data_IF_441858736962
#
_entry.id   IF_441858736962
#
_cell.length_a   1.000
_cell.length_b   1.000
_cell.length_c   1.000
_cell.angle_alpha   90.00
_cell.angle_beta   90.00
_cell.angle_gamma   90.00
#
_symmetry.space_group_name_H-M   'P 1'
#
loop_
_entity.id
_entity.type
_entity.pdbx_description
1 polymer ?
#
# COMPACT_ATOMS: atom_id res chain seq x y z
N UNK A 1 -56.79 12.39 24.50
CA UNK A 1 -55.57 12.68 24.15
C UNK A 1 -54.65 12.08 24.89
N UNK A 2 -54.42 10.48 25.08
CA UNK A 2 -53.20 10.32 25.11
C UNK A 2 -52.07 9.49 24.42
N UNK A 3 -51.73 10.15 22.72
CA UNK A 3 -51.16 9.32 22.12
C UNK A 3 -49.81 10.13 21.76
N UNK A 4 -49.48 11.00 22.01
CA UNK A 4 -47.84 12.32 22.00
C UNK A 4 -46.70 11.46 22.86
N UNK A 5 -46.79 11.16 23.91
CA UNK A 5 -45.79 10.76 24.80
C UNK A 5 -45.02 9.91 24.47
N UNK A 6 -45.72 8.71 23.61
CA UNK A 6 -45.48 7.54 23.13
C UNK A 6 -44.10 7.30 21.97
N UNK A 7 -44.83 8.49 21.20
CA UNK A 7 -43.94 8.63 20.03
C UNK A 7 -42.54 9.29 19.97
N UNK A 8 -42.74 10.52 20.97
CA UNK A 8 -41.44 11.05 21.49
C UNK A 8 -40.39 9.98 22.05
N UNK A 9 -40.68 9.72 23.18
CA UNK A 9 -39.82 8.44 24.08
C UNK A 9 -39.10 8.08 23.01
N UNK A 10 -40.03 7.05 21.88
CA UNK A 10 -39.80 5.74 20.96
C UNK A 10 -38.32 6.96 19.94
N UNK A 11 -38.33 8.37 19.72
CA UNK A 11 -37.93 8.89 18.80
C UNK A 11 -36.25 9.55 19.60
N UNK A 12 -36.61 9.03 20.98
CA UNK A 12 -35.72 9.83 21.83
C UNK A 12 -34.92 8.52 21.88
N UNK A 13 -35.16 7.39 22.23
CA UNK A 13 -34.63 5.89 22.20
C UNK A 13 -33.68 5.75 20.66
N UNK A 14 -34.35 6.22 19.77
CA UNK A 14 -34.08 6.10 18.58
C UNK A 14 -32.63 6.95 18.09
N UNK A 15 -32.56 8.00 18.50
CA UNK A 15 -31.64 8.90 18.25
C UNK A 15 -30.35 8.43 19.35
N UNK A 16 -30.61 7.87 20.65
CA UNK A 16 -29.22 7.51 21.71
C UNK A 16 -28.85 6.22 20.98
N UNK A 17 -29.86 5.43 20.14
CA UNK A 17 -29.27 4.57 19.69
C UNK A 17 -28.44 4.75 18.31
N UNK A 18 -28.71 5.69 17.83
CA UNK A 18 -28.20 5.97 16.45
C UNK A 18 -26.45 6.51 16.71
N UNK A 19 -26.30 6.70 18.08
CA UNK A 19 -25.02 7.76 18.32
C UNK A 19 -23.90 7.21 19.05
N UNK A 20 -25.01 5.73 19.57
CA UNK A 20 -24.06 4.30 19.89
C UNK A 20 -23.48 3.55 19.13
N UNK A 21 -23.68 3.56 17.79
CA UNK A 21 -23.29 3.21 16.07
C UNK A 21 -21.82 4.19 15.68
N UNK A 22 -21.73 5.02 16.81
CA UNK A 22 -20.61 5.86 16.07
C UNK A 22 -19.21 5.86 16.94
N UNK A 23 -18.72 4.05 17.04
CA UNK A 23 -17.44 4.05 17.59
C UNK A 23 -16.43 4.07 16.09
N UNK A 24 -16.23 5.43 16.03
CA UNK A 24 -15.13 5.66 14.60
C UNK A 24 -13.97 5.07 15.33
N UNK A 25 -13.73 4.14 15.18
CA UNK A 25 -12.28 3.77 15.43
C UNK A 25 -11.13 4.45 14.09
N UNK A 26 -11.00 5.80 14.58
CA UNK A 26 -9.66 6.42 14.21
C UNK A 26 -8.69 5.93 14.85
N UNK A 27 -7.92 5.45 13.31
CA UNK A 27 -6.16 5.01 13.56
C UNK A 27 -5.73 6.39 14.54
N UNK A 28 -4.67 5.80 15.66
CA UNK A 28 -4.06 6.79 16.38
C UNK A 28 -2.87 7.31 15.72
N UNK A 29 -2.69 8.84 15.14
CA UNK A 29 -2.15 9.21 14.43
C UNK A 29 -0.54 10.66 14.95
N UNK A 30 0.24 9.76 15.03
CA UNK A 30 1.26 10.52 15.89
C UNK A 30 2.27 11.47 14.85
N UNK A 31 2.54 12.68 15.14
CA UNK A 31 2.89 13.47 14.40
C UNK A 31 4.57 13.47 15.36
N UNK A 32 5.81 12.85 14.76
CA UNK A 32 6.95 12.75 15.11
C UNK A 32 8.12 13.50 14.64
N UNK A 33 9.38 14.51 15.30
CA UNK A 33 9.66 15.49 14.90
C UNK A 33 11.20 15.15 15.15
N UNK A 34 11.82 15.59 14.00
CA UNK A 34 13.28 15.16 13.57
C UNK A 34 14.02 13.84 14.00
N UNK A 35 13.46 12.90 13.62
CA UNK A 35 13.42 11.73 12.92
C UNK A 35 15.16 11.17 12.23
N UNK A 36 16.12 10.85 12.38
CA UNK A 36 16.89 10.70 12.25
C UNK A 36 17.55 9.24 11.37
N UNK A 37 18.24 9.42 10.60
CA UNK A 37 19.40 8.27 9.67
C UNK A 37 20.28 8.51 8.88
N UNK A 38 21.38 7.46 9.07
CA UNK A 38 22.81 7.84 8.32
C UNK A 38 22.77 6.78 6.92
N UNK A 39 23.21 6.89 5.94
CA UNK A 39 23.57 6.04 4.92
C UNK A 39 25.24 6.42 4.86
N UNK A 40 26.07 4.90 4.28
CA UNK A 40 27.33 5.39 4.17
C UNK A 40 27.92 5.43 2.88
N UNK A 41 28.88 6.09 2.52
CA UNK A 41 28.99 6.20 0.44
C UNK A 41 30.45 5.53 0.91
N UNK A 42 30.42 4.12 0.99
CA UNK A 42 31.28 3.09 0.59
C UNK A 42 31.18 2.28 -0.56
N UNK A 43 32.64 1.68 -1.28
CA UNK A 43 32.96 1.57 -2.12
C UNK A 43 32.07 1.89 -3.57
N UNK A 44 30.52 1.13 -4.04
CA UNK A 44 29.99 1.21 -4.91
C UNK A 44 28.96 2.19 -4.93
N UNK A 45 28.17 2.00 -3.82
CA UNK A 45 27.18 3.02 -3.01
C UNK A 45 27.45 4.60 -3.50
N UNK A 46 26.56 4.69 -4.39
CA UNK A 46 26.53 6.12 -5.30
C UNK A 46 26.08 7.10 -3.74
N UNK A 47 26.07 8.56 -3.85
CA UNK A 47 25.45 9.53 -2.87
C UNK A 47 23.90 9.30 -2.73
N UNK A 48 23.36 8.87 -4.08
CA UNK A 48 21.81 8.86 -3.83
C UNK A 48 21.20 7.32 -3.04
N UNK A 49 21.95 6.22 -3.22
CA UNK A 49 21.74 4.93 -2.69
C UNK A 49 21.93 5.52 -1.05
N UNK A 50 23.18 5.77 -0.78
CA UNK A 50 23.38 6.65 0.24
C UNK A 50 22.25 7.10 0.83
N UNK A 51 21.97 8.16 0.21
CA UNK A 51 20.77 9.00 0.92
C UNK A 51 19.17 8.49 0.65
N UNK A 52 19.24 7.50 0.21
CA UNK A 52 17.78 6.81 0.31
C UNK A 52 18.09 5.44 1.65
N UNK A 53 18.92 5.28 1.99
CA UNK A 53 19.36 4.28 2.83
C UNK A 53 18.86 5.16 4.00
N UNK A 54 19.94 6.48 4.11
CA UNK A 54 19.39 7.71 5.57
C UNK A 54 17.86 7.71 5.97
N UNK A 55 17.16 8.11 4.84
CA UNK A 55 15.71 8.04 4.75
C UNK A 55 15.06 7.12 5.49
N UNK A 56 15.33 6.02 4.60
CA UNK A 56 14.78 5.07 4.75
C UNK A 56 14.94 4.11 6.76
N UNK A 57 16.16 4.49 6.97
CA UNK A 57 16.73 4.57 8.40
C UNK A 57 15.68 5.70 9.45
N UNK A 58 15.79 6.80 9.04
CA UNK A 58 15.33 7.35 9.46
C UNK A 58 13.23 7.66 9.56
N UNK A 59 12.91 6.99 8.92
CA UNK A 59 11.37 6.52 8.61
C UNK A 59 11.26 5.70 9.87
N UNK A 60 12.34 4.39 10.05
CA UNK A 60 12.38 3.57 10.72
C UNK A 60 12.73 3.69 12.46
N UNK A 61 13.26 5.15 12.57
CA UNK A 61 13.64 6.10 13.96
C UNK A 61 12.27 6.70 14.57
N UNK A 62 11.78 6.99 13.13
CA UNK A 62 10.24 7.84 13.33
C UNK A 62 9.33 6.94 14.11
N UNK A 63 9.13 5.80 13.37
CA UNK A 63 8.26 4.56 13.52
C UNK A 63 8.70 4.09 15.04
N UNK A 64 10.35 3.95 15.53
CA UNK A 64 10.37 3.66 17.34
C UNK A 64 9.82 5.23 18.00
N UNK A 65 10.26 6.38 17.36
CA UNK A 65 9.77 7.42 18.41
C UNK A 65 7.97 7.77 18.51
N UNK A 66 7.48 7.19 18.17
CA UNK A 66 6.10 6.63 17.57
C UNK A 66 5.43 5.30 18.52
N UNK A 67 6.28 4.66 18.77
CA UNK A 67 5.92 3.86 19.86
C UNK A 67 6.08 2.56 19.17
N UNK A 68 6.25 2.89 17.94
CA UNK A 68 6.18 1.02 17.06
C UNK A 68 7.83 0.70 16.87
N UNK A 69 8.09 -0.52 18.21
CA UNK A 69 9.36 -0.88 18.35
C UNK A 69 9.59 -2.26 17.92
N UNK A 70 8.48 -2.95 17.71
CA UNK A 70 8.61 -4.43 17.38
C UNK A 70 8.35 -4.56 15.77
N UNK A 71 8.77 -5.80 15.61
CA UNK A 71 8.94 -6.15 14.20
C UNK A 71 9.87 -4.98 13.27
N UNK A 72 10.33 -4.51 14.07
CA UNK A 72 11.69 -3.33 13.06
C UNK A 72 12.24 -4.18 11.96
N UNK A 73 12.40 -5.05 11.97
CA UNK A 73 12.93 -5.95 10.60
C UNK A 73 12.08 -5.54 9.78
N UNK A 74 10.81 -6.19 9.73
CA UNK A 74 9.59 -6.18 8.94
C UNK A 74 9.39 -4.79 8.04
N UNK A 75 9.81 -3.74 9.23
CA UNK A 75 9.81 -2.18 8.16
C UNK A 75 11.48 -1.94 7.29
N UNK A 76 12.33 -2.82 7.56
CA UNK A 76 13.44 -2.79 7.23
C UNK A 76 13.58 -3.17 5.54
N UNK A 77 12.80 -4.44 5.77
CA UNK A 77 12.58 -5.36 4.89
C UNK A 77 11.75 -4.46 3.94
N UNK A 78 10.48 -3.89 3.99
CA UNK A 78 9.45 -3.38 3.43
C UNK A 78 10.22 -2.27 2.32
N UNK A 79 11.41 -1.37 3.29
CA UNK A 79 11.56 -0.23 2.80
C UNK A 79 13.15 -0.53 1.64
N UNK A 80 13.98 -1.63 2.05
CA UNK A 80 14.50 -2.44 1.02
C UNK A 80 13.99 -2.81 -0.14
N UNK A 81 12.63 -3.25 -0.55
CA UNK A 81 12.10 -3.51 -1.69
C UNK A 81 11.78 -3.04 -1.93
N UNK A 82 11.27 -1.33 -1.54
CA UNK A 82 11.30 -0.02 -2.11
C UNK A 82 12.24 0.35 -2.83
N UNK A 83 13.79 -0.15 -2.81
CA UNK A 83 14.47 0.65 -3.38
C UNK A 83 14.81 -0.55 -4.50
N UNK A 84 14.80 -2.08 -4.54
CA UNK A 84 14.91 -2.86 -5.13
C UNK A 84 13.83 -3.33 -6.34
N UNK A 85 12.93 -2.57 -6.21
CA UNK A 85 11.48 -3.00 -6.86
C UNK A 85 11.29 -4.62 -6.45
N UNK A 86 11.98 -4.99 -5.68
CA UNK A 86 11.63 -6.43 -5.34
C UNK A 86 10.73 -6.83 -3.83
N UNK A 87 9.48 -7.27 -3.97
CA UNK A 87 8.85 -7.44 -2.36
C UNK A 87 8.30 -8.48 -2.42
N UNK A 88 9.06 -9.91 -2.87
CA UNK A 88 8.49 -11.47 -3.16
C UNK A 88 8.97 -11.65 -1.62
N UNK A 89 9.77 -11.42 -0.38
CA UNK A 89 10.14 -11.45 0.73
C UNK A 89 9.37 -11.16 1.47
N UNK A 90 8.95 -9.49 1.02
CA UNK A 90 8.28 -8.97 1.86
C UNK A 90 6.40 -9.31 2.13
N UNK A 91 6.27 -9.85 0.65
CA UNK A 91 4.93 -10.27 0.54
C UNK A 91 4.38 -11.77 1.05
N UNK A 92 5.35 -12.07 1.99
CA UNK A 92 5.32 -13.67 2.90
C UNK A 92 4.52 -13.23 4.05
N UNK A 93 3.12 -14.12 3.84
CA UNK A 93 2.13 -13.89 5.25
C UNK A 93 2.51 -12.98 6.24
N UNK A 94 3.91 -13.36 6.90
CA UNK A 94 3.99 -13.10 8.23
C UNK A 94 4.49 -11.69 8.56
N UNK A 95 5.58 -11.64 7.86
CA UNK A 95 5.68 -9.79 7.55
C UNK A 95 4.83 -8.91 7.65
N UNK A 96 3.59 -8.96 6.61
CA UNK A 96 2.84 -8.10 6.70
C UNK A 96 2.02 -8.03 8.45
N UNK A 97 1.62 -9.27 8.55
CA UNK A 97 0.83 -9.37 10.07
C UNK A 97 1.62 -8.68 10.61
N UNK A 98 2.63 -8.72 11.22
CA UNK A 98 3.45 -8.03 11.92
C UNK A 98 3.66 -6.58 12.16
N UNK A 99 2.96 -5.68 11.08
CA UNK A 99 3.22 -4.49 11.31
C UNK A 99 2.37 -4.09 11.94
N UNK A 100 2.87 -3.04 13.14
CA UNK A 100 1.85 -2.54 13.81
C UNK A 100 1.29 -0.66 13.48
N UNK A 101 2.01 -0.41 12.49
CA UNK A 101 1.34 1.00 11.88
C UNK A 101 2.37 1.21 10.72
N UNK A 102 2.44 2.61 10.39
CA UNK A 102 2.94 2.91 8.73
C UNK A 102 3.45 4.15 9.17
N UNK A 103 4.10 4.75 8.24
CA UNK A 103 4.70 6.01 7.96
C UNK A 103 3.40 6.54 6.78
N UNK A 104 2.97 7.34 7.19
CA UNK A 104 1.62 8.44 6.49
C UNK A 104 2.70 9.00 5.36
N UNK A 105 3.49 10.10 5.93
CA UNK A 105 3.82 11.12 5.15
C UNK A 105 5.27 11.93 5.87
N UNK A 106 6.26 12.54 5.22
CA UNK A 106 7.04 12.60 5.90
C UNK A 106 7.79 13.82 5.20
N UNK A 107 8.63 14.82 5.55
CA UNK A 107 9.23 15.74 5.14
C UNK A 107 10.95 15.87 5.45
N UNK A 108 11.89 16.08 4.94
CA UNK A 108 13.55 16.15 5.11
C UNK A 108 13.55 17.67 5.26
N UNK A 109 13.69 17.46 6.63
CA UNK A 109 13.87 18.80 7.24
C UNK A 109 15.51 19.83 7.45
N UNK A 110 16.47 18.61 7.79
CA UNK A 110 17.56 18.08 7.58
C UNK A 110 18.61 17.66 6.17
N UNK A 111 19.79 17.93 5.96
CA UNK A 111 20.29 16.79 5.40
C UNK A 111 22.25 17.47 5.27
N UNK A 112 22.76 16.75 5.56
CA UNK A 112 24.21 16.64 5.78
C UNK A 112 25.03 15.99 5.58
N UNK A 113 26.45 16.09 4.73
CA UNK A 113 27.63 15.23 4.39
C UNK A 113 28.21 15.29 5.93
N UNK A 114 28.31 13.92 6.48
CA UNK A 114 29.39 14.09 7.58
C UNK A 114 30.52 13.22 6.99
N UNK A 115 31.49 12.99 7.78
CA UNK A 115 32.60 11.68 8.16
C UNK A 115 32.41 11.25 9.51
N UNK A 116 32.38 10.10 9.41
CA UNK A 116 32.61 8.73 10.55
C UNK A 116 33.86 9.05 11.19
N UNK A 117 33.70 9.76 12.52
CA UNK A 117 34.50 9.12 13.02
C UNK A 117 36.21 8.24 13.50
N UNK A 118 35.13 6.97 13.23
CA UNK A 118 35.67 5.73 13.09
C UNK A 118 36.25 5.29 11.98
N UNK A 119 35.10 5.46 11.05
CA UNK A 119 35.74 4.43 9.43
C UNK A 119 36.28 5.65 8.73
N UNK A 120 36.11 6.57 8.78
CA UNK A 120 36.39 7.57 8.15
C UNK A 120 35.66 8.09 6.70
N UNK A 121 34.52 7.24 6.86
CA UNK A 121 34.18 6.92 5.24
C UNK A 121 33.16 8.29 5.33
N UNK A 122 33.07 8.78 4.25
CA UNK A 122 31.55 9.51 3.96
C UNK A 122 30.22 9.15 4.65
N UNK A 123 29.46 9.64 5.19
CA UNK A 123 28.35 9.30 5.55
C UNK A 123 27.16 10.54 5.39
N UNK A 124 26.09 10.51 4.56
CA UNK A 124 24.74 11.47 4.66
C UNK A 124 24.00 11.06 6.12
N UNK A 125 23.74 11.88 6.51
CA UNK A 125 22.64 12.00 8.03
C UNK A 125 21.25 12.58 7.00
N UNK A 126 20.43 12.02 7.83
CA UNK A 126 19.11 12.80 6.98
C UNK A 126 18.19 13.33 8.46
N UNK A 127 17.54 14.28 8.51
CA UNK A 127 16.33 14.20 9.21
C UNK A 127 15.38 14.50 8.96
N UNK A 128 14.23 13.75 9.27
CA UNK A 128 12.69 14.18 8.75
C UNK A 128 11.69 14.28 9.62
N UNK A 129 10.70 15.07 9.21
CA UNK A 129 9.69 15.19 10.08
C UNK A 129 8.44 14.42 9.53
N UNK A 130 7.69 13.26 10.08
CA UNK A 130 6.99 11.72 9.79
C UNK A 130 5.45 12.21 10.28
N UNK A 131 4.62 12.13 9.87
CA UNK A 131 3.27 11.32 10.48
C UNK A 131 3.04 10.02 10.30
N UNK A 132 3.06 9.57 11.68
CA UNK A 132 2.79 8.03 11.77
C UNK A 132 1.77 7.34 12.08
N UNK A 133 0.52 6.62 11.30
CA UNK A 133 -0.26 6.02 11.63
C UNK A 133 0.05 4.67 13.05
N UNK A 134 -0.63 4.41 13.77
CA UNK A 134 -0.17 3.44 14.65
C UNK A 134 -1.53 2.79 14.63
N UNK A 135 -1.92 0.97 14.39
CA UNK A 135 -2.65 0.14 13.78
C UNK A 135 -3.43 0.03 15.60
N UNK A 136 -4.47 -0.23 15.73
CA UNK A 136 -5.32 -0.28 16.77
C UNK A 136 -5.98 -1.80 16.54
N UNK A 137 -5.90 -2.47 15.10
CA UNK A 137 -6.63 -3.26 14.66
C UNK A 137 -5.32 -4.35 14.33
N UNK A 138 -6.13 -5.17 13.70
CA UNK A 138 -5.13 -6.30 13.24
C UNK A 138 -6.17 -7.26 11.83
N UNK A 139 -5.10 -7.79 10.74
CA UNK A 139 -5.83 -8.19 10.15
C UNK A 139 -7.47 -9.06 10.18
N UNK A 140 -8.51 -9.37 9.58
CA UNK A 140 -9.27 -9.55 9.49
C UNK A 140 -9.79 -11.22 9.10
N UNK A 141 -9.42 -12.23 9.70
CA UNK A 141 -9.21 -13.29 10.22
C UNK A 141 -10.31 -13.65 8.62
N UNK A 142 -11.54 -13.34 9.04
CA UNK A 142 -12.73 -13.60 8.03
C UNK A 142 -12.57 -12.86 6.38
N UNK A 143 -11.57 -12.12 6.31
CA UNK A 143 -11.59 -11.38 5.34
C UNK A 143 -10.61 -12.04 4.30
N UNK A 144 -11.06 -12.92 3.89
CA UNK A 144 -9.86 -13.69 2.55
C UNK A 144 -10.33 -13.52 0.93
N UNK A 145 -9.22 -13.42 0.12
CA UNK A 145 -9.29 -13.37 -1.09
C UNK A 145 -8.54 -14.59 -1.94
N UNK A 146 -8.99 -14.90 -3.00
CA UNK A 146 -8.62 -16.07 -3.82
C UNK A 146 -7.90 -15.49 -4.92
N UNK A 147 -7.15 -15.10 -5.70
CA UNK A 147 -6.72 -14.81 -7.06
C UNK A 147 -6.31 -16.03 -7.62
N UNK A 148 -7.18 -16.36 -8.86
CA UNK A 148 -6.45 -17.59 -10.02
C UNK A 148 -6.80 -17.21 -11.34
N UNK A 149 -6.12 -17.35 -12.08
CA UNK A 149 -5.46 -17.59 -13.06
C UNK A 149 -4.58 -16.57 -13.71
N UNK A 150 -3.58 -15.95 -12.85
CA UNK A 150 -2.70 -14.87 -13.51
C UNK A 150 -1.29 -15.96 -13.49
N UNK A 151 -1.07 -15.99 -15.42
CA UNK A 151 0.09 -17.07 -15.97
C UNK A 151 0.93 -16.50 -14.88
N UNK A 152 2.12 -17.40 -14.98
CA UNK A 152 3.88 -17.00 -14.36
C UNK A 152 4.41 -16.71 -15.93
N UNK A 153 3.74 -16.45 -16.89
CA UNK A 153 4.44 -16.27 -18.33
C UNK A 153 3.22 -15.81 -19.21
N UNK A 154 3.53 -14.84 -19.58
CA UNK A 154 2.67 -14.01 -20.42
C UNK A 154 3.46 -13.70 -22.22
N UNK A 155 3.05 -14.07 -23.11
CA UNK A 155 3.09 -13.35 -24.67
C UNK A 155 3.14 -11.88 -25.11
N UNK A 156 3.67 -11.18 -25.58
CA UNK A 156 3.10 -9.73 -25.41
C UNK A 156 1.96 -10.19 -26.61
N UNK A 157 1.12 -9.36 -26.80
CA UNK A 157 -0.22 -9.32 -26.82
C UNK A 157 -1.39 -9.87 -26.16
N UNK A 158 -1.05 -10.81 -25.34
CA UNK A 158 -1.61 -11.38 -24.76
C UNK A 158 -3.18 -10.80 -23.23
N UNK A 159 -3.92 -10.76 -22.98
CA UNK A 159 -4.48 -10.26 -21.84
C UNK A 159 -4.30 -10.71 -20.50
N UNK A 160 -4.40 -9.60 -19.63
CA UNK A 160 -4.17 -10.06 -18.24
C UNK A 160 -5.70 -10.09 -18.07
N UNK A 161 -5.92 -11.74 -17.69
CA UNK A 161 -6.79 -12.12 -17.40
C UNK A 161 -7.01 -12.80 -15.92
N UNK A 162 -7.88 -12.95 -15.00
CA UNK A 162 -7.73 -13.45 -13.77
C UNK A 162 -9.41 -13.68 -13.08
N UNK A 163 -9.55 -15.01 -12.17
CA UNK A 163 -10.44 -14.92 -11.19
C UNK A 163 -10.29 -14.52 -9.76
N UNK A 164 -11.50 -13.86 -9.26
CA UNK A 164 -11.64 -13.46 -7.57
C UNK A 164 -12.37 -14.06 -7.26
N UNK A 165 -11.89 -14.95 -5.91
CA UNK A 165 -12.84 -14.92 -4.68
C UNK A 165 -12.49 -14.04 -3.94
N UNK A 166 -13.93 -13.50 -2.96
CA UNK A 166 -14.13 -13.22 -1.71
C UNK A 166 -14.58 -13.59 -0.90
N UNK A 167 -14.32 -13.73 0.35
CA UNK A 167 -15.38 -13.93 1.83
C UNK A 167 -16.40 -13.16 2.15
N UNK A 168 -16.22 -11.84 1.88
CA UNK A 168 -16.94 -10.70 2.25
C UNK A 168 -17.19 -9.90 0.30
N UNK A 169 -18.11 -8.85 0.68
CA UNK A 169 -18.22 -8.16 -0.11
C UNK A 169 -16.46 -6.97 -0.32
N UNK A 170 -16.18 -6.87 -1.49
CA UNK A 170 -14.97 -6.26 -1.40
C UNK A 170 -14.95 -5.26 -2.77
N UNK A 171 -13.66 -4.29 -2.42
CA UNK A 171 -13.44 -3.47 -4.05
C UNK A 171 -12.08 -3.88 -4.09
N UNK A 172 -11.21 -3.52 -5.45
CA UNK A 172 -10.41 -4.23 -5.77
C UNK A 172 -9.25 -2.65 -6.56
N UNK A 173 -8.31 -2.54 -6.21
CA UNK A 173 -7.54 -1.82 -6.83
C UNK A 173 -6.28 -2.82 -6.92
N UNK A 174 -5.84 -2.40 -8.58
CA UNK A 174 -4.56 -3.16 -8.84
C UNK A 174 -3.01 -2.08 -9.11
N UNK A 175 -2.34 -3.06 -8.91
CA UNK A 175 -1.34 -1.96 -9.16
C UNK A 175 -0.15 -3.04 -9.70
N UNK A 176 0.23 -2.12 -10.94
CA UNK A 176 2.02 -2.43 -11.84
C UNK A 176 2.79 -1.95 -11.02
N UNK A 177 4.01 -2.85 -10.94
CA UNK A 177 5.41 -2.55 -10.69
C UNK A 177 6.16 -3.24 -11.80
N UNK A 178 6.91 -2.47 -12.83
CA UNK A 178 7.40 -2.98 -13.75
C UNK A 178 8.94 -2.11 -13.29
N UNK A 179 9.86 -2.77 -14.08
CA UNK A 179 11.55 -2.18 -14.15
C UNK A 179 11.18 -1.14 -14.58
N UNK A 180 10.69 -0.10 -15.33
CA UNK A 180 10.70 0.76 -15.68
C UNK A 180 9.54 2.24 -15.73
N UNK A 181 8.62 1.35 -15.48
CA UNK A 181 7.37 2.08 -14.89
C UNK A 181 6.68 1.17 -13.66
N UNK A 182 5.84 2.49 -13.10
CA UNK A 182 4.82 1.97 -11.34
C UNK A 182 3.42 2.37 -11.73
N UNK A 183 2.69 2.04 -11.65
CA UNK A 183 1.29 2.72 -12.46
C UNK A 183 0.16 1.96 -11.98
N UNK A 184 -0.91 2.71 -11.52
CA UNK A 184 -2.50 1.82 -11.12
C UNK A 184 -3.25 1.63 -12.42
N UNK A 185 -2.94 0.25 -12.64
CA UNK A 185 -4.13 -0.45 -13.68
C UNK A 185 -5.36 -0.47 -13.22
N UNK A 186 -5.74 -0.55 -11.97
CA UNK A 186 -7.34 -0.83 -12.15
C UNK A 186 -7.81 0.18 -10.16
N UNK A 187 -8.74 1.04 -10.63
CA UNK A 187 -9.80 1.53 -11.64
C UNK A 187 -8.78 2.42 -12.63
N UNK A 188 -9.10 2.89 -13.34
CA UNK A 188 -8.60 3.70 -14.28
C UNK A 188 -9.86 4.64 -14.91
N UNK A 189 -9.49 5.98 -14.59
CA UNK A 189 -10.19 7.40 -14.81
C UNK A 189 -10.53 7.22 -16.33
N UNK A 190 -9.61 7.58 -17.10
CA UNK A 190 -9.80 7.81 -18.46
C UNK A 190 -10.63 7.01 -19.41
N UNK A 191 -10.55 5.46 -18.76
CA UNK A 191 -11.38 4.19 -18.88
C UNK A 191 -12.76 4.18 -19.17
N UNK A 192 -12.95 5.57 -17.96
CA UNK A 192 -14.22 5.36 -16.99
C UNK A 192 -14.92 4.52 -16.48
N UNK A 193 -13.31 3.60 -16.10
CA UNK A 193 -13.47 2.57 -15.12
C UNK A 193 -14.34 3.28 -13.69
N UNK A 194 -15.66 2.22 -13.00
CA UNK A 194 -16.10 2.59 -11.59
C UNK A 194 -15.49 1.65 -10.70
N UNK A 195 -15.66 1.63 -9.95
CA UNK A 195 -15.20 1.11 -8.38
C UNK A 195 -16.55 -0.53 -8.40
N UNK A 196 -16.13 -1.35 -9.41
CA UNK A 196 -16.84 -2.28 -9.24
C UNK A 196 -17.13 -3.14 -7.94
N UNK A 197 -18.37 -3.30 -6.85
CA UNK A 197 -18.20 -3.97 -6.36
C UNK A 197 -18.09 -5.84 -6.28
N UNK A 198 -16.96 -6.50 -5.90
CA UNK A 198 -17.38 -7.49 -5.91
C UNK A 198 -17.64 -8.36 -4.84
N UNK A 199 -18.89 -9.19 -5.07
CA UNK A 199 -19.67 -9.71 -4.01
C UNK A 199 -18.97 -11.04 -3.69
N UNK A 200 -19.40 -10.94 -2.06
CA UNK A 200 -18.95 -11.82 -1.18
C UNK A 200 -19.43 -13.68 -1.69
N UNK A 201 -18.46 -14.50 -1.44
CA UNK A 201 -18.99 -15.84 -1.74
C UNK A 201 -19.12 -16.29 -3.44
N UNK A 202 -18.68 -15.49 -3.86
CA UNK A 202 -18.86 -14.81 -5.67
C UNK A 202 -17.57 -15.38 -6.07
N UNK A 203 -17.43 -16.39 -7.57
CA UNK A 203 -15.88 -16.16 -8.46
C UNK A 203 -16.68 -15.01 -9.18
N UNK A 204 -15.46 -13.86 -9.72
CA UNK A 204 -15.81 -13.16 -10.29
C UNK A 204 -14.71 -12.60 -11.25
N UNK A 205 -14.85 -12.41 -12.85
CA UNK A 205 -13.61 -12.54 -13.62
C UNK A 205 -13.30 -11.04 -13.52
N UNK A 206 -11.78 -10.95 -14.24
CA UNK A 206 -11.07 -9.75 -14.37
C UNK A 206 -10.76 -10.12 -15.98
N UNK A 207 -11.00 -8.52 -16.68
CA UNK A 207 -11.70 -7.53 -16.22
C UNK A 207 -12.99 -7.40 -15.94
N UNK A 208 -13.44 -6.68 -15.68
CA UNK A 208 -14.94 -5.98 -15.32
C UNK A 208 -15.74 -5.96 -16.72
N UNK A 209 -15.11 -5.15 -17.02
CA UNK A 209 -15.48 -4.52 -18.68
C UNK A 209 -15.03 -5.13 -19.92
N UNK A 210 -14.90 -6.62 -19.97
CA UNK A 210 -13.78 -7.19 -21.50
C UNK A 210 -14.26 -6.60 -22.54
N UNK A 211 -15.66 -5.76 -22.80
CA UNK A 211 -15.91 -5.19 -23.93
C UNK A 211 -14.93 -3.86 -24.07
N UNK A 212 -14.58 -3.15 -23.04
CA UNK A 212 -13.25 -1.92 -22.96
C UNK A 212 -11.78 -2.42 -23.60
N UNK A 213 -11.70 -3.92 -23.77
CA UNK A 213 -9.88 -4.53 -24.27
C UNK A 213 -8.97 -3.71 -23.91
N UNK A 214 -8.88 -3.46 -22.06
CA UNK A 214 -7.79 -2.44 -21.49
C UNK A 214 -6.83 -2.86 -21.00
N UNK A 215 -6.40 -4.50 -21.32
CA UNK A 215 -5.18 -5.26 -20.75
C UNK A 215 -4.58 -5.80 -21.23
N UNK A 216 -4.27 -5.38 -22.24
CA UNK A 216 -3.18 -6.28 -23.33
C UNK A 216 -2.14 -5.78 -22.86
N UNK A 217 -0.69 -7.15 -22.82
CA UNK A 217 0.24 -6.35 -22.04
C UNK A 217 1.49 -6.43 -23.30
N UNK A 218 2.34 -5.31 -23.26
CA UNK A 218 3.05 -5.12 -24.01
C UNK A 218 4.53 -4.50 -23.55
N UNK A 219 5.14 -4.60 -24.07
CA UNK A 219 6.80 -4.21 -23.59
C UNK A 219 7.33 -3.56 -25.17
N UNK A 220 8.55 -2.69 -24.90
CA UNK A 220 9.42 -1.89 -25.68
C UNK A 220 10.72 -2.71 -25.84
N UNK A 221 11.16 -3.23 -24.94
CA UNK A 221 11.99 -4.31 -24.85
C UNK A 221 12.11 -5.34 -25.27
N UNK A 222 13.48 -6.10 -25.97
CA UNK A 222 13.10 -7.36 -26.96
C UNK A 222 14.06 -8.67 -26.00
N UNK A 223 14.14 -7.81 -24.71
CA UNK A 223 14.45 -8.79 -23.29
C UNK A 223 13.08 -9.69 -22.79
N UNK A 224 12.89 -10.60 -22.00
CA UNK A 224 11.84 -10.75 -21.07
C UNK A 224 11.69 -9.98 -19.99
N UNK A 225 10.48 -9.63 -19.65
CA UNK A 225 9.88 -8.38 -18.36
C UNK A 225 9.74 -8.90 -17.51
N UNK A 226 10.24 -8.84 -16.35
CA UNK A 226 9.32 -9.12 -14.88
C UNK A 226 8.74 -7.79 -14.31
N UNK A 227 7.52 -8.18 -14.91
CA UNK A 227 5.92 -7.67 -13.80
C UNK A 227 5.97 -8.04 -12.50
N UNK A 228 4.78 -7.21 -12.13
CA UNK A 228 4.72 -7.00 -10.83
C UNK A 228 3.67 -6.44 -10.44
N UNK A 229 2.47 -7.68 -9.84
CA UNK A 229 1.26 -6.71 -9.40
C UNK A 229 1.05 -6.95 -7.87
N UNK A 230 0.48 -5.67 -8.20
CA UNK A 230 -0.35 -5.84 -6.04
C UNK A 230 -1.49 -5.39 -6.14
N UNK A 231 -2.43 -6.50 -6.01
CA UNK A 231 -4.03 -6.39 -6.06
C UNK A 231 -4.31 -5.95 -4.35
N UNK A 232 -5.16 -4.87 -4.38
CA UNK A 232 -5.86 -4.14 -2.81
C UNK A 232 -6.67 -4.91 -2.71
N UNK A 233 -7.48 -5.44 -1.77
CA UNK A 233 -8.93 -5.57 -1.46
C UNK A 233 -9.26 -4.70 -0.56
N UNK A 234 -10.22 -4.07 -0.54
CA UNK A 234 -10.94 -3.32 0.79
C UNK A 234 -12.02 -3.67 0.75
N UNK A 235 -12.54 -3.18 2.19
CA UNK A 235 -13.89 -4.11 2.21
C UNK A 235 -14.96 -2.78 2.47
N UNK A 236 -13.92 -1.54 1.82
CA UNK A 236 -15.12 -0.10 1.51
C UNK A 236 -14.71 0.80 -0.21
N UNK A 237 -15.12 1.34 -0.70
CA UNK A 237 -14.66 1.93 -1.98
C UNK A 237 -13.33 2.65 -1.51
N UNK A 238 -12.40 2.46 -1.74
CA UNK A 238 -11.32 3.16 -1.65
C UNK A 238 -10.41 3.46 -2.41
N UNK A 239 -10.13 4.88 -2.85
CA UNK A 239 -9.41 5.48 -4.25
C UNK A 239 -8.33 5.71 -3.52
N UNK A 240 -7.46 4.92 -4.85
CA UNK A 240 -6.06 5.73 -4.89
C UNK A 240 -5.77 7.36 -5.52
N UNK A 241 -5.74 7.84 -5.32
CA UNK A 241 -5.69 9.26 -5.92
C UNK A 241 -3.98 10.12 -6.13
N UNK A 242 -2.90 9.15 -5.60
CA UNK A 242 -1.52 9.88 -5.52
C UNK A 242 -1.06 9.33 -7.00
N UNK A 243 -1.51 9.89 -8.25
CA UNK A 243 -1.30 9.05 -9.40
C UNK A 243 -1.10 10.14 -10.31
N UNK A 244 -0.39 10.23 -12.07
CA UNK A 244 -0.11 11.49 -12.65
C UNK A 244 0.20 10.54 -14.18
N UNK A 245 -0.48 11.73 -15.13
CA UNK A 245 -0.02 11.08 -16.57
C UNK A 245 -1.59 10.45 -17.06
N UNK A 246 -2.28 10.97 -17.12
CA UNK A 246 -3.86 10.83 -17.85
C UNK A 246 -4.05 8.80 -17.74
N UNK A 247 -4.06 8.67 -19.00
CA UNK A 247 -4.15 7.35 -18.87
C UNK A 247 -3.37 6.28 -18.13
N UNK A 248 -1.97 6.68 -18.00
CA UNK A 248 -1.01 5.32 -17.84
C UNK A 248 -1.23 5.44 -15.91
N UNK A 249 -1.89 6.38 -15.52
CA UNK A 249 -1.67 6.68 -13.77
C UNK A 249 -0.48 6.40 -12.90
N UNK A 250 0.60 6.86 -13.86
CA UNK A 250 2.01 6.64 -13.08
C UNK A 250 2.13 7.01 -12.02
N UNK A 251 2.73 6.56 -10.70
CA UNK A 251 2.83 6.62 -9.18
C UNK A 251 4.54 5.99 -9.25
N UNK A 252 4.46 5.43 -7.65
CA UNK A 252 5.90 5.36 -7.02
C UNK A 252 5.57 3.42 -6.50
N UNK A 253 6.12 3.06 -6.20
CA UNK A 253 6.19 1.96 -5.01
C UNK A 253 6.01 2.70 -4.29
N UNK A 254 6.80 3.34 -3.36
CA UNK A 254 6.77 4.20 -1.92
C UNK A 254 5.22 4.76 -1.88
N UNK A 255 4.37 5.62 -2.43
CA UNK A 255 2.93 6.04 -2.95
C UNK A 255 2.20 5.03 -2.61
N UNK A 256 2.71 4.14 -3.34
CA UNK A 256 1.27 2.78 -3.58
C UNK A 256 1.65 2.03 -1.73
N UNK A 257 2.60 1.63 -1.54
CA UNK A 257 2.75 1.13 0.04
C UNK A 257 2.81 2.09 1.52
N UNK A 258 3.06 3.25 1.30
CA UNK A 258 2.30 4.32 2.07
C UNK A 258 0.62 4.38 1.83
N UNK A 259 0.33 4.39 0.73
CA UNK A 259 -1.38 4.10 0.39
C UNK A 259 -2.17 2.86 1.39
N UNK A 260 -1.32 2.02 1.07
CA UNK A 260 -2.09 0.05 1.28
C UNK A 260 -1.40 0.09 3.02
N UNK A 261 -0.51 1.15 3.45
CA UNK A 261 -0.06 0.72 4.87
C UNK A 261 -0.99 1.79 5.59
N UNK A 262 -1.51 3.05 4.99
CA UNK A 262 -2.39 4.07 5.70
C UNK A 262 -3.58 3.34 6.18
N UNK A 263 -4.25 2.81 5.15
CA UNK A 263 -5.26 1.75 5.37
C UNK A 263 -5.29 1.09 6.96
N UNK A 264 -6.70 0.79 7.15
CA UNK A 264 -6.43 -0.04 8.61
C UNK A 264 -6.26 -1.99 8.07
N UNK A 265 -5.60 -2.18 8.82
CA UNK A 265 -5.31 -3.73 8.48
C UNK A 265 -6.72 -4.59 8.56
N UNK A 266 -7.74 -4.24 9.27
CA UNK A 266 -8.87 -4.99 9.03
C UNK A 266 -9.70 -4.68 8.20
N UNK A 267 -9.36 -3.69 7.24
CA UNK A 267 -10.45 -3.20 6.26
C UNK A 267 -9.52 -3.39 5.15
N UNK A 268 -8.57 -4.37 4.68
CA UNK A 268 -7.84 -4.32 3.52
C UNK A 268 -7.34 -6.18 3.81
N UNK A 269 -7.25 -6.35 2.48
CA UNK A 269 -6.03 -7.81 2.19
C UNK A 269 -5.22 -7.58 0.66
N UNK A 270 -3.88 -7.79 0.74
CA UNK A 270 -3.14 -7.80 0.08
C UNK A 270 -2.68 -8.95 -0.92
N UNK A 271 -2.60 -8.96 -2.09
CA UNK A 271 -2.04 -10.14 -2.66
C UNK A 271 -1.07 -9.73 -3.99
N UNK A 272 -0.04 -10.31 -3.74
CA UNK A 272 1.04 -10.12 -5.03
C UNK A 272 1.40 -10.96 -5.67
N UNK A 273 1.34 -10.85 -6.74
CA UNK A 273 1.87 -11.76 -8.29
C UNK A 273 2.69 -11.25 -8.66
N UNK A 274 3.84 -12.30 -9.03
CA UNK A 274 4.60 -12.43 -10.40
C UNK A 274 4.37 -12.69 -11.75
N UNK A 275 4.75 -12.57 -12.47
CA UNK A 275 4.98 -12.65 -13.85
C UNK A 275 6.27 -12.41 -14.64
N UNK A 276 6.79 -13.16 -15.88
CA UNK A 276 7.51 -12.68 -16.65
C UNK A 276 6.62 -12.48 -18.05
N UNK A 277 7.16 -10.87 -18.67
CA UNK A 277 6.35 -11.03 -20.15
C UNK A 277 7.55 -11.26 -21.23
N UNK A 278 6.89 -11.71 -22.35
CA UNK A 278 8.12 -12.58 -23.70
C UNK A 278 7.59 -11.64 -24.47
#
# INVERSE_FOLDING_TARGET
MKTHGTLFTRVLLLSFYLILCFQLNAQEIIKVKNAKGDGVIAGRISFEDARNEAINKAKVDALRKAGISEHIASYEQLYRSELNNDFAEFFNSDIQTELQGAIKEYTVVNQETTTDPLTKLPSIEVTIDATVIKYSTRPDPTFNVKVEGIKQVYEVGEHLSFTIFSTQNCYLNIFAIADDYTCLLYPNQELKEVFTEIPAQQKVSFPFRPDLNDYELYKDSKKPEVNRIVLVFTKKPVQYLNHSGGYDQFTSSESIFSWIYGLTPDERKVAYQVFTLR
#
